data_IF_361465144793
#
_entry.id   IF_361465144793
#
_cell.length_a   1.000
_cell.length_b   1.000
_cell.length_c   1.000
_cell.angle_alpha   90.00
_cell.angle_beta   90.00
_cell.angle_gamma   90.00
#
_symmetry.space_group_name_H-M   'P 1'
#
loop_
_entity.id
_entity.type
_entity.pdbx_description
1 polymer ?
#
# COMPACT_ATOMS: atom_id res chain seq x y z
N UNK A 1 -7.41 8.89 0.54
CA UNK A 1 -7.12 8.95 -0.58
C UNK A 1 -7.39 7.27 -1.31
N UNK A 2 -7.66 7.11 -2.75
CA UNK A 2 -7.87 6.10 -3.35
C UNK A 2 -6.92 6.20 -4.44
N UNK A 3 -6.05 5.37 -4.99
CA UNK A 3 -5.00 5.57 -6.13
C UNK A 3 -5.39 3.81 -6.87
N UNK A 4 -6.19 3.77 -8.45
CA UNK A 4 -6.67 2.88 -9.25
C UNK A 4 -5.12 2.67 -10.28
N UNK A 5 -4.71 1.62 -10.56
CA UNK A 5 -3.69 1.87 -11.21
C UNK A 5 -4.49 0.16 -12.13
N UNK A 6 -4.00 0.36 -13.67
CA UNK A 6 -4.60 -0.61 -14.38
C UNK A 6 -3.67 -1.71 -14.34
N UNK A 7 -4.20 -3.98 -14.45
CA UNK A 7 -3.47 -4.45 -14.57
C UNK A 7 -3.55 -5.22 -15.47
N UNK A 8 -2.63 -5.81 -16.52
CA UNK A 8 -2.90 -6.28 -17.62
C UNK A 8 -3.53 -7.55 -17.52
N UNK A 9 -3.05 -8.33 -16.36
CA UNK A 9 -3.14 -9.89 -16.23
C UNK A 9 -3.69 -10.02 -14.89
N UNK A 10 -4.18 -11.18 -14.58
CA UNK A 10 -4.57 -11.57 -13.00
C UNK A 10 -3.74 -12.27 -12.26
N UNK A 11 -2.76 -12.99 -12.93
CA UNK A 11 -1.43 -13.48 -12.15
C UNK A 11 -0.25 -12.58 -11.87
N UNK A 12 -0.53 -11.39 -11.85
CA UNK A 12 0.38 -10.52 -11.23
C UNK A 12 -0.06 -9.42 -10.26
N UNK A 13 -1.50 -9.71 -10.45
CA UNK A 13 -1.79 -8.96 -9.11
C UNK A 13 -1.64 -9.11 -7.65
N UNK A 14 -1.67 -10.77 -7.22
CA UNK A 14 -1.20 -10.90 -5.71
C UNK A 14 0.53 -10.82 -5.60
N UNK A 15 1.65 -11.03 -6.75
CA UNK A 15 2.92 -10.61 -6.48
C UNK A 15 2.80 -9.30 -6.46
N UNK A 16 2.47 -8.55 -6.96
CA UNK A 16 2.46 -6.68 -6.64
C UNK A 16 2.16 -6.24 -5.59
N UNK A 17 0.74 -6.64 -5.14
CA UNK A 17 0.18 -6.08 -3.80
C UNK A 17 0.60 -6.90 -2.83
N UNK A 18 1.26 -7.79 -3.32
CA UNK A 18 2.47 -8.46 -1.53
C UNK A 18 3.78 -7.73 -1.89
N UNK A 19 4.11 -7.25 -3.00
CA UNK A 19 5.38 -6.06 -2.72
C UNK A 19 4.64 -4.63 -2.24
N UNK A 20 3.54 -4.17 -3.08
CA UNK A 20 3.57 -2.90 -2.33
C UNK A 20 3.16 -2.93 -1.04
N UNK A 21 2.87 -4.45 -0.20
CA UNK A 21 2.64 -4.30 1.04
C UNK A 21 3.81 -3.64 2.19
N UNK A 22 5.32 -4.44 1.42
CA UNK A 22 6.37 -3.80 1.84
C UNK A 22 7.25 -2.44 1.80
N UNK A 23 6.02 -1.49 1.44
CA UNK A 23 6.23 0.31 1.31
C UNK A 23 5.01 0.56 1.83
N UNK A 24 4.32 -0.08 3.17
CA UNK A 24 3.08 0.42 3.47
C UNK A 24 4.08 2.16 4.50
N UNK A 25 4.71 2.14 5.06
CA UNK A 25 5.17 3.16 6.27
C UNK A 25 5.79 3.53 4.51
N UNK A 26 5.98 3.76 3.98
CA UNK A 26 6.81 4.97 2.71
C UNK A 26 5.46 6.03 2.49
N UNK A 27 4.45 4.98 1.91
CA UNK A 27 3.18 5.54 1.72
C UNK A 27 2.11 6.23 2.67
N UNK A 28 2.79 5.70 4.25
CA UNK A 28 1.88 6.13 5.32
C UNK A 28 2.77 7.63 5.50
N UNK A 29 4.05 7.43 5.53
CA UNK A 29 5.18 8.99 6.09
C UNK A 29 4.59 9.88 5.47
N UNK A 30 4.52 10.03 3.99
CA UNK A 30 4.13 10.95 3.32
C UNK A 30 2.55 11.49 2.71
N UNK A 31 1.86 10.65 3.30
CA UNK A 31 0.27 11.15 3.47
C UNK A 31 -0.53 11.37 5.05
N UNK A 32 0.23 11.04 6.26
CA UNK A 32 0.20 11.09 7.37
C UNK A 32 -0.68 12.38 7.84
N UNK A 33 -1.57 12.36 8.05
CA UNK A 33 -2.70 13.83 8.06
C UNK A 33 -3.48 13.68 8.94
N UNK A 34 -3.77 12.68 9.97
CA UNK A 34 -4.98 12.20 10.95
C UNK A 34 -4.27 12.26 12.02
N UNK A 35 -4.02 13.12 12.82
CA UNK A 35 -3.36 12.97 14.20
C UNK A 35 -4.54 13.11 15.44
N UNK A 36 -5.38 13.42 15.52
CA UNK A 36 -6.63 13.68 15.82
C UNK A 36 -7.62 13.05 16.13
N UNK A 37 -8.72 12.86 17.12
CA UNK A 37 -9.96 12.15 17.19
C UNK A 37 -10.93 13.08 18.07
N UNK A 38 -11.86 13.09 18.11
CA UNK A 38 -12.99 14.16 18.80
C UNK A 38 -11.94 15.10 19.47
N UNK A 39 -11.54 15.92 18.94
CA UNK A 39 -10.47 16.72 19.44
C UNK A 39 -9.54 16.90 20.43
N UNK A 40 -9.18 15.41 20.43
CA UNK A 40 -7.62 14.87 21.24
C UNK A 40 -6.67 14.41 20.58
N UNK A 41 -5.30 14.57 20.89
CA UNK A 41 -4.07 14.29 19.70
C UNK A 41 -3.93 12.63 20.32
N UNK A 42 -4.09 11.90 19.43
CA UNK A 42 -4.05 10.33 19.67
C UNK A 42 -2.33 9.75 19.52
N UNK A 43 -1.39 10.96 19.44
CA UNK A 43 -0.39 10.63 19.07
C UNK A 43 -0.38 9.64 18.00
N UNK A 44 -0.50 9.21 17.14
CA UNK A 44 -0.55 8.77 15.65
C UNK A 44 -0.18 9.52 14.75
N UNK A 45 0.56 9.50 13.64
CA UNK A 45 0.67 10.30 12.92
C UNK A 45 -0.53 9.75 11.53
N UNK A 46 -1.05 8.80 11.49
CA UNK A 46 -2.36 8.30 10.70
C UNK A 46 -3.25 7.87 11.98
N UNK A 47 -3.94 8.46 12.74
CA UNK A 47 -5.03 7.86 13.50
C UNK A 47 -6.27 7.20 12.70
N UNK A 48 -6.28 7.44 11.53
CA UNK A 48 -7.40 6.76 10.55
C UNK A 48 -6.92 5.40 10.28
N UNK A 49 -5.30 5.02 9.88
CA UNK A 49 -5.20 4.12 9.56
C UNK A 49 -5.86 2.77 10.83
N UNK A 50 -5.39 3.48 11.79
CA UNK A 50 -5.95 2.48 13.17
C UNK A 50 -7.63 2.19 13.19
N UNK A 51 -8.22 3.44 13.37
CA UNK A 51 -9.69 3.05 13.16
C UNK A 51 -10.19 1.99 12.43
N UNK A 52 -9.27 2.62 11.18
CA UNK A 52 -10.34 1.81 9.96
C UNK A 52 -9.52 0.01 9.89
N UNK A 53 -8.57 -0.75 10.31
CA UNK A 53 -8.12 -1.71 10.47
C UNK A 53 -8.85 -2.31 11.95
N UNK A 54 -9.60 -1.84 12.88
CA UNK A 54 -10.79 -2.38 13.56
C UNK A 54 -11.79 -3.12 12.74
N UNK A 55 -12.82 -3.05 11.22
CA UNK A 55 -13.25 -3.95 10.88
C UNK A 55 -12.77 -4.71 10.51
N UNK A 56 -13.38 -6.19 10.40
CA UNK A 56 -12.89 -7.35 10.09
C UNK A 56 -12.59 -7.56 8.21
N UNK A 57 -13.02 -6.66 7.34
CA UNK A 57 -12.90 -6.91 6.44
C UNK A 57 -12.04 -5.30 5.77
N UNK A 58 -11.27 -4.76 6.72
CA UNK A 58 -10.66 -3.97 6.60
C UNK A 58 -8.83 -4.07 6.36
N UNK A 59 -8.47 -3.17 6.56
CA UNK A 59 -6.96 -3.38 6.92
C UNK A 59 -5.88 -4.37 6.37
N UNK A 60 -5.03 -4.41 6.47
CA UNK A 60 -3.88 -5.10 5.52
C UNK A 60 -4.42 -6.56 5.28
N UNK A 61 -4.46 -6.60 4.25
CA UNK A 61 -4.88 -8.21 3.63
C UNK A 61 -3.84 -8.96 4.04
N UNK A 62 -4.30 -10.69 3.45
CA UNK A 62 -3.07 -11.31 3.75
C UNK A 62 -2.59 -11.92 2.46
N UNK A 63 -1.47 -12.46 2.70
CA UNK A 63 -0.36 -12.50 1.45
C UNK A 63 -0.58 -13.63 0.28
N UNK A 64 -2.11 -13.71 -0.01
CA UNK A 64 -2.71 -14.91 -1.02
C UNK A 64 -0.94 -15.01 -2.38
N UNK A 65 -0.93 -15.97 -2.54
CA UNK A 65 -0.07 -16.58 -3.52
C UNK A 65 -0.58 -16.50 -4.84
N UNK A 66 -1.77 -16.64 -5.11
CA UNK A 66 -2.53 -16.68 -6.40
C UNK A 66 -3.62 -15.82 -6.68
N UNK A 67 -4.46 -15.87 -7.58
CA UNK A 67 -5.53 -15.46 -8.14
C UNK A 67 -6.89 -16.31 -7.75
N UNK A 68 -6.67 -17.63 -7.98
CA UNK A 68 -7.13 -18.42 -7.19
C UNK A 68 -7.67 -18.30 -5.35
N UNK A 69 -6.77 -18.44 -5.18
CA UNK A 69 -6.70 -18.24 -3.01
C UNK A 69 -7.29 -17.41 -3.16
N UNK A 70 -7.58 -16.06 -4.08
CA UNK A 70 -8.22 -14.87 -3.09
C UNK A 70 -9.25 -15.02 -3.81
N UNK A 71 -10.31 -15.57 -4.73
CA UNK A 71 -11.19 -15.95 -5.57
C UNK A 71 -12.05 -17.45 -4.15
N UNK A 72 -10.96 -17.95 -4.00
CA UNK A 72 -11.48 -18.94 -2.94
C UNK A 72 -11.75 -18.07 -1.16
N UNK A 73 -11.24 -17.22 -0.99
CA UNK A 73 -11.26 -16.50 0.16
C UNK A 73 -12.39 -15.35 -0.25
N UNK A 74 -12.57 -14.87 -1.08
CA UNK A 74 -13.86 -13.97 -1.49
C UNK A 74 -14.86 -14.64 -1.41
N UNK A 75 -15.22 -16.37 -1.99
CA UNK A 75 -16.31 -17.04 -1.57
C UNK A 75 -16.41 -17.63 -0.79
N UNK A 76 -16.03 -17.43 0.48
CA UNK A 76 -16.31 -17.99 1.83
C UNK A 76 -16.47 -16.68 2.50
N UNK A 77 -15.77 -15.71 2.30
CA UNK A 77 -16.29 -14.60 2.55
C UNK A 77 -17.54 -14.39 2.85
N UNK A 78 -18.53 -14.64 0.95
CA UNK A 78 -19.74 -14.49 0.94
C UNK A 78 -20.59 -15.42 1.57
N UNK A 79 -19.87 -16.64 1.49
CA UNK A 79 -20.88 -17.74 2.06
C UNK A 79 -21.28 -17.93 3.55
N UNK A 80 -20.21 -17.28 4.05
CA UNK A 80 -20.13 -17.04 5.74
C UNK A 80 -20.86 -15.79 6.02
N UNK A 81 -20.92 -15.05 5.08
CA UNK A 81 -22.44 -13.99 5.35
C UNK A 81 -21.37 -12.44 5.79
N UNK A 82 -20.38 -12.58 5.86
CA UNK A 82 -19.12 -11.54 6.37
C UNK A 82 -19.35 -10.46 5.02
N UNK A 83 -19.12 -10.75 3.89
CA UNK A 83 -19.51 -9.76 2.68
C UNK A 83 -21.21 -10.77 2.36
N UNK A 84 -21.91 -9.48 1.52
CA UNK A 84 -22.81 -9.57 0.67
C UNK A 84 -22.31 -9.51 -0.97
N UNK A 85 -20.96 -8.39 -0.79
CA UNK A 85 -20.75 -8.12 -2.49
C UNK A 85 -19.75 -7.98 -2.58
N UNK A 86 -18.43 -7.94 -3.51
CA UNK A 86 -16.85 -8.11 -3.44
C UNK A 86 -16.36 -6.50 -2.95
N UNK A 87 -17.47 -5.59 -3.00
CA UNK A 87 -16.82 -4.41 -2.75
C UNK A 87 -16.60 -3.92 -1.35
N UNK A 88 -17.83 -4.78 -0.75
CA UNK A 88 -17.42 -4.93 0.64
C UNK A 88 -15.83 -4.74 1.49
N UNK A 89 -15.08 -5.88 0.68
CA UNK A 89 -14.23 -6.10 1.45
C UNK A 89 -12.81 -4.58 1.27
N UNK A 90 -12.69 -4.18 2.26
CA UNK A 90 -11.74 -2.80 2.66
C UNK A 90 -10.70 -2.97 3.09
N UNK A 91 -9.87 -3.60 2.49
CA UNK A 91 -7.95 -3.83 2.80
C UNK A 91 -7.53 -2.34 2.10
N UNK A 92 -6.39 -2.50 2.99
CA UNK A 92 -5.39 -0.92 2.70
C UNK A 92 -5.05 -1.66 1.37
N UNK A 93 -4.91 -2.26 0.21
CA UNK A 93 -4.40 -3.02 -1.11
C UNK A 93 -5.87 -3.60 -1.26
N UNK A 94 -6.08 -3.89 -2.54
CA UNK A 94 -6.89 -4.42 -2.87
C UNK A 94 -6.85 -4.68 -4.32
N UNK A 95 -7.27 -6.21 -5.12
CA UNK A 95 -8.00 -6.06 -6.37
C UNK A 95 -9.34 -5.38 -6.80
N UNK A 96 -9.60 -4.31 -7.71
CA UNK A 96 -10.35 -3.79 -8.22
C UNK A 96 -11.29 -4.67 -9.36
N UNK A 97 -11.64 -5.71 -9.19
CA UNK A 97 -11.83 -6.37 -10.34
C UNK A 97 -12.51 -5.56 -12.05
N UNK A 98 -13.98 -5.14 -11.09
CA UNK A 98 -14.74 -4.56 -12.11
C UNK A 98 -14.15 -3.45 -12.87
N UNK A 99 -12.99 -2.99 -12.67
CA UNK A 99 -11.80 -2.05 -12.77
C UNK A 99 -10.80 -2.63 -13.88
N UNK A 100 -10.25 -3.86 -13.65
CA UNK A 100 -9.06 -4.23 -13.93
C UNK A 100 -7.95 -3.44 -13.06
N UNK A 101 -7.92 -3.25 -11.84
CA UNK A 101 -6.89 -2.17 -10.98
C UNK A 101 -6.57 -3.26 -10.27
N UNK A 102 -5.42 -3.06 -9.81
CA UNK A 102 -5.13 -2.57 -8.35
C UNK A 102 -5.08 -1.25 -7.79
N UNK A 103 -6.19 -1.33 -6.39
CA UNK A 103 -6.41 -0.29 -5.83
C UNK A 103 -5.63 0.17 -4.25
N UNK A 104 -5.06 0.92 -4.07
CA UNK A 104 -4.50 1.74 -2.96
C UNK A 104 -5.03 2.51 -2.58
N UNK A 105 -5.46 1.93 -1.04
CA UNK A 105 -5.95 2.93 -0.23
C UNK A 105 -5.55 2.88 1.12
N UNK A 106 -4.19 2.77 1.20
CA UNK A 106 -3.79 3.07 2.92
C UNK A 106 -3.30 4.50 3.16
N UNK A 107 -3.22 5.52 2.13
CA UNK A 107 -2.94 6.71 2.54
C UNK A 107 -4.15 7.53 2.67
N UNK A 108 -3.91 8.66 3.65
CA UNK A 108 -4.73 9.37 4.36
C UNK A 108 -4.56 10.76 3.57
N UNK A 109 -5.89 11.73 3.60
CA UNK A 109 -6.25 12.51 2.96
C UNK A 109 -5.40 13.42 3.06
N UNK A 110 -5.05 14.26 1.51
CA UNK A 110 -4.04 15.55 1.43
C UNK A 110 -4.58 16.89 1.80
N UNK A 111 -4.23 17.46 2.57
CA UNK A 111 -4.35 19.48 2.25
C UNK A 111 -4.35 19.97 1.16
N UNK A 112 -3.67 19.87 0.04
CA UNK A 112 -3.37 20.41 -0.94
C UNK A 112 -2.91 19.52 -2.80
N UNK A 113 -3.10 19.80 -3.76
CA UNK A 113 -3.08 19.20 -4.68
C UNK A 113 -1.39 18.56 -5.16
N UNK A 114 -0.71 19.61 -4.34
CA UNK A 114 0.77 19.06 -4.81
C UNK A 114 1.09 18.10 -4.02
N UNK A 115 1.07 17.42 -2.54
CA UNK A 115 0.72 16.45 -1.87
C UNK A 115 0.20 15.42 -2.17
N UNK A 116 -1.23 15.78 -2.73
CA UNK A 116 -2.13 14.77 -3.40
C UNK A 116 -1.23 14.36 -4.89
N UNK A 117 -0.33 15.19 -5.95
CA UNK A 117 -0.14 14.79 -7.01
C UNK A 117 1.01 13.27 -6.78
N UNK A 118 2.27 13.93 -5.57
CA UNK A 118 3.02 12.95 -5.05
C UNK A 118 2.50 11.79 -4.34
N UNK A 119 1.79 11.42 -3.71
CA UNK A 119 1.09 10.48 -3.37
C UNK A 119 0.71 9.47 -4.50
N UNK A 120 -0.15 10.30 -5.25
CA UNK A 120 -0.27 9.79 -7.16
C UNK A 120 0.83 9.15 -7.37
N UNK A 121 1.70 9.57 -7.67
CA UNK A 121 2.66 9.63 -8.51
C UNK A 121 3.79 8.36 -8.03
N UNK A 122 3.81 8.86 -6.80
CA UNK A 122 4.57 7.72 -6.20
C UNK A 122 3.54 5.96 -5.97
N UNK A 123 2.30 6.29 -5.67
CA UNK A 123 2.11 4.31 -6.07
C UNK A 123 1.42 4.10 -7.19
N UNK A 124 1.59 5.40 -8.30
CA UNK A 124 1.73 4.82 -9.88
C UNK A 124 2.81 4.12 -10.34
N UNK A 125 3.77 4.73 -10.20
CA UNK A 125 4.96 4.97 -10.33
C UNK A 125 5.61 3.39 -9.69
N UNK A 126 5.54 3.10 -8.39
CA UNK A 126 5.37 2.09 -7.67
C UNK A 126 5.11 0.51 -8.77
N UNK A 127 3.81 0.49 -8.40
CA UNK A 127 2.64 -0.40 -9.11
C UNK A 127 3.65 -1.03 -10.56
N UNK A 128 3.48 0.87 -11.51
CA UNK A 128 4.21 0.26 -12.24
C UNK A 128 6.36 -0.39 -12.85
N UNK A 129 6.47 -0.11 -11.84
CA UNK A 129 7.81 -0.30 -11.78
C UNK A 129 7.57 -2.17 -11.13
N UNK A 130 7.41 -2.39 -10.45
CA UNK A 130 6.34 -3.67 -10.04
C UNK A 130 6.26 -4.90 -11.28
N UNK A 131 5.37 -4.08 -11.93
CA UNK A 131 4.62 -4.55 -12.99
C UNK A 131 5.88 -4.81 -14.11
N UNK A 132 6.57 -4.10 -14.89
CA UNK A 132 7.86 -4.51 -15.41
C UNK A 132 8.81 -5.14 -14.34
N UNK A 133 9.34 -5.12 -13.29
CA UNK A 133 9.96 -6.31 -12.71
C UNK A 133 9.22 -7.51 -13.05
N UNK A 134 8.20 -8.26 -13.25
CA UNK A 134 7.53 -9.04 -13.15
C UNK A 134 7.93 -9.43 -15.08
N UNK A 135 7.50 -8.50 -15.64
CA UNK A 135 7.69 -8.70 -17.35
C UNK A 135 9.36 -9.60 -17.26
N UNK A 136 10.10 -8.72 -16.56
CA UNK A 136 11.55 -8.50 -16.62
C UNK A 136 12.00 -10.75 -16.03
N UNK A 137 11.15 -11.05 -15.47
CA UNK A 137 11.35 -12.12 -14.78
C UNK A 137 12.02 -11.79 -13.51
N UNK A 138 11.89 -10.55 -12.96
CA UNK A 138 12.88 -10.44 -11.47
C UNK A 138 12.09 -10.92 -10.55
N UNK A 139 12.84 -10.66 -9.31
CA UNK A 139 11.91 -11.05 -8.21
C UNK A 139 11.30 -9.86 -7.50
N UNK A 140 10.31 -9.94 -6.90
CA UNK A 140 9.41 -8.60 -6.24
C UNK A 140 10.12 -8.68 -4.54
N UNK A 141 9.93 -7.60 -3.95
CA UNK A 141 10.37 -7.57 -2.87
C UNK A 141 9.11 -8.15 -1.79
N UNK A 142 10.04 -8.91 -0.55
CA UNK A 142 9.07 -9.54 0.13
C UNK A 142 9.59 -9.65 1.54
N UNK A 143 8.49 -9.21 2.59
CA UNK A 143 8.89 -9.35 3.98
C UNK A 143 7.31 -10.11 4.81
N UNK A 144 7.75 -10.94 5.63
CA UNK A 144 7.05 -11.74 6.60
C UNK A 144 5.36 -11.04 6.79
N UNK A 145 4.73 -11.45 7.31
CA UNK A 145 3.47 -10.58 7.39
C UNK A 145 3.50 -10.00 8.18
N UNK A 146 4.36 -10.46 9.51
CA UNK A 146 4.53 -9.98 10.61
C UNK A 146 5.34 -8.41 10.61
N UNK A 147 6.47 -8.42 10.12
CA UNK A 147 7.48 -7.43 9.84
C UNK A 147 6.36 -6.62 8.92
N UNK A 148 6.11 -6.48 7.66
CA UNK A 148 4.93 -5.68 7.23
C UNK A 148 3.73 -5.21 8.16
N UNK A 149 3.05 -5.91 9.06
CA UNK A 149 2.37 -5.44 10.17
C UNK A 149 2.97 -4.73 11.02
N UNK A 150 4.15 -4.48 11.68
CA UNK A 150 4.88 -3.87 12.30
C UNK A 150 5.06 -2.72 11.62
N UNK A 151 5.03 -2.56 10.61
CA UNK A 151 6.08 -1.36 9.89
C UNK A 151 5.05 -0.37 9.45
N UNK A 152 3.72 -1.15 9.27
CA UNK A 152 2.44 -0.34 8.90
C UNK A 152 2.32 0.77 10.56
N UNK A 153 2.26 -0.11 11.27
CA UNK A 153 1.98 0.25 12.94
C UNK A 153 2.68 1.10 12.96
N UNK A 154 3.77 1.21 12.64
CA UNK A 154 5.28 2.05 12.85
C UNK A 154 4.76 3.23 11.74
N UNK A 155 4.95 3.27 10.42
CA UNK A 155 4.56 4.35 9.73
C UNK A 155 3.52 5.63 10.10
N UNK A 156 2.26 4.24 10.43
CA UNK A 156 0.65 5.15 11.39
C UNK A 156 1.36 5.65 12.50
N UNK A 157 1.65 5.17 13.33
CA UNK A 157 2.66 6.02 14.79
C UNK A 157 3.54 6.95 14.38
N UNK A 158 4.10 7.37 13.48
CA UNK A 158 5.21 7.88 13.89
C UNK A 158 5.60 8.72 12.13
N UNK A 159 4.90 8.19 11.09
CA UNK A 159 5.12 9.05 10.28
C UNK A 159 6.25 9.03 9.21
N UNK A 160 6.97 10.40 8.92
CA UNK A 160 8.44 10.62 8.55
C UNK A 160 9.40 10.05 9.19
N UNK A 161 9.04 10.19 11.64
CA UNK A 161 10.13 9.38 11.78
C UNK A 161 9.98 8.14 12.22
N UNK A 162 9.25 7.39 11.82
CA UNK A 162 9.47 5.73 11.59
C UNK A 162 10.82 5.05 11.22
N UNK A 163 11.14 4.24 12.47
CA UNK A 163 12.17 3.07 11.96
C UNK A 163 11.51 1.95 11.15
N UNK A 164 12.21 1.82 10.20
CA UNK A 164 11.31 0.70 9.63
C UNK A 164 12.05 -1.04 8.97
N UNK A 165 11.47 -1.86 9.38
CA UNK A 165 12.35 -2.96 8.65
C UNK A 165 12.36 -3.17 7.27
N UNK A 166 13.71 -3.35 6.29
CA UNK A 166 13.79 -3.81 5.21
C UNK A 166 13.79 -4.41 4.53
N UNK A 167 14.48 -5.59 5.21
CA UNK A 167 14.06 -7.43 4.98
C UNK A 167 14.06 -8.12 5.99
N UNK A 168 14.33 -9.16 5.76
CA UNK A 168 13.92 -10.68 6.34
C UNK A 168 14.59 -10.98 7.42
N UNK A 169 16.12 -10.69 7.56
CA UNK A 169 16.84 -10.30 8.36
C UNK A 169 16.75 -9.25 9.67
N UNK A 170 15.83 -8.77 9.27
CA UNK A 170 15.68 -7.62 10.62
C UNK A 170 16.26 -6.02 10.52
N UNK A 171 17.03 -6.34 9.12
CA UNK A 171 17.61 -4.82 9.58
C UNK A 171 16.93 -3.60 9.62
N UNK A 172 17.36 -2.33 9.60
CA UNK A 172 16.39 -1.63 10.07
C UNK A 172 16.65 -0.08 9.73
N UNK A 173 16.03 0.66 8.74
CA UNK A 173 16.51 2.21 8.42
C UNK A 173 15.28 3.55 8.97
N UNK A 174 15.69 4.55 8.49
CA UNK A 174 14.70 5.48 8.44
C UNK A 174 13.96 5.67 7.61
N UNK A 175 12.22 5.74 7.66
CA UNK A 175 11.45 5.98 6.67
C UNK A 175 11.70 6.32 5.41
N UNK A 176 12.74 7.90 5.69
CA UNK A 176 12.66 8.54 5.36
C UNK A 176 13.97 8.63 4.44
N UNK A 177 14.87 8.06 4.52
CA UNK A 177 15.79 7.58 3.75
C UNK A 177 16.01 5.96 2.93
N UNK A 178 15.00 5.58 3.07
CA UNK A 178 14.46 4.76 2.31
C UNK A 178 13.62 5.24 1.30
N UNK A 179 12.62 6.24 1.70
CA UNK A 179 12.04 7.15 0.98
C UNK A 179 12.50 7.45 -0.30
N UNK A 180 14.08 8.11 -0.05
CA UNK A 180 14.98 8.63 -0.83
C UNK A 180 15.19 7.74 -2.05
N UNK A 181 16.00 6.66 -1.47
CA UNK A 181 16.19 5.79 -2.23
C UNK A 181 15.12 5.15 -3.26
N UNK A 182 13.70 5.07 -2.88
CA UNK A 182 12.84 4.59 -3.21
C UNK A 182 12.34 5.29 -4.59
N UNK A 183 12.42 6.96 -4.21
CA UNK A 183 12.42 7.95 -5.02
C UNK A 183 13.22 7.60 -6.51
N UNK A 184 15.00 7.81 -6.10
CA UNK A 184 15.37 7.25 -7.09
C UNK A 184 15.90 6.26 -8.03
N UNK A 185 15.47 5.18 -7.00
CA UNK A 185 14.83 3.95 -8.20
C UNK A 185 13.57 3.80 -8.71
N UNK A 186 12.34 5.14 -8.76
CA UNK A 186 11.59 5.07 -8.95
C UNK A 186 11.34 6.40 -10.26
N UNK A 187 12.47 6.91 -10.60
CA UNK A 187 12.85 8.50 -11.40
C UNK A 187 12.34 7.47 -13.03
N UNK A 188 13.48 6.55 -13.50
CA UNK A 188 13.18 6.21 -14.55
C UNK A 188 11.49 6.08 -15.18
N UNK A 189 10.69 5.46 -14.35
CA UNK A 189 9.55 5.28 -14.35
C UNK A 189 8.73 6.55 -14.31
N UNK A 190 8.77 7.10 -13.52
CA UNK A 190 8.25 8.37 -13.34
C UNK A 190 8.42 9.30 -14.76
N UNK A 191 10.01 9.57 -15.34
CA UNK A 191 10.15 10.45 -16.53
C UNK A 191 9.64 9.60 -17.77
N UNK A 192 9.08 8.36 -17.90
CA UNK A 192 8.31 7.42 -18.86
C UNK A 192 6.71 7.64 -18.83
N UNK A 193 6.18 7.92 -17.54
CA UNK A 193 4.87 8.35 -17.33
C UNK A 193 4.60 10.15 -17.07
N UNK A 194 5.21 10.76 -17.33
CA UNK A 194 5.56 12.19 -17.45
C UNK A 194 5.23 12.80 -16.04
N UNK A 195 6.06 12.43 -15.08
CA UNK A 195 5.13 12.73 -13.48
C UNK A 195 6.56 12.68 -13.01
N UNK A 196 7.71 13.28 -13.29
CA UNK A 196 8.93 13.20 -12.64
C UNK A 196 8.64 14.68 -11.47
N UNK A 197 8.06 15.50 -11.78
CA UNK A 197 8.21 16.88 -10.81
C UNK A 197 7.09 16.77 -10.10
N UNK A 198 6.33 15.45 -9.79
CA UNK A 198 5.40 15.10 -8.75
C UNK A 198 5.85 14.14 -7.64
N UNK A 199 7.00 12.96 -8.45
CA UNK A 199 7.33 12.27 -7.32
C UNK A 199 8.56 12.74 -6.82
#
# INVERSE_FOLDING_TARGET
IHCHVGISHEDKVWPIINAVMTKYPHLLAISASSPGWDGIDTSYASNRTMLYQQLPTAGMPYQFQSWDEWVSFMRDQQTSGVINHTGSMHFDVRPAAKWGTIEVRISDATSNLRELAAVVALTHCLIVHYDRMLERGAELPTLQQWHVAENKWRGARYGMDALVITNRDTDEAWVKDELQLLIDELTPVAADLGCVDEL
#
